data_IF_285723659831
#
_entry.id   IF_285723659831
#
_cell.length_a   1.000
_cell.length_b   1.000
_cell.length_c   1.000
_cell.angle_alpha   90.00
_cell.angle_beta   90.00
_cell.angle_gamma   90.00
#
_symmetry.space_group_name_H-M   'P 1'
#
loop_
_entity.id
_entity.type
_entity.pdbx_description
1 polymer ?
#
# COMPACT_ATOMS: atom_id res chain seq x y z
N UNK A 1 29.19 -75.87 10.94
CA UNK A 1 27.94 -75.17 10.33
C UNK A 1 27.61 -73.87 10.75
N UNK A 2 27.56 -72.70 9.95
CA UNK A 2 26.49 -71.47 10.38
C UNK A 2 26.93 -70.71 11.61
N UNK A 3 27.16 -69.68 11.30
CA UNK A 3 26.95 -68.56 10.59
C UNK A 3 27.26 -67.01 11.53
N UNK A 4 28.36 -66.15 11.32
CA UNK A 4 29.00 -65.00 11.99
C UNK A 4 27.81 -64.18 12.51
N UNK A 5 28.48 -63.62 13.70
CA UNK A 5 28.11 -62.54 14.11
C UNK A 5 29.13 -61.16 14.58
N UNK A 6 28.77 -60.76 13.73
CA UNK A 6 29.83 -59.00 13.53
C UNK A 6 30.18 -57.88 14.85
N UNK A 7 31.09 -57.43 14.63
CA UNK A 7 32.02 -56.59 15.52
C UNK A 7 31.61 -54.92 15.79
N UNK A 8 32.37 -54.44 16.60
CA UNK A 8 32.36 -53.25 16.86
C UNK A 8 30.97 -52.48 17.43
N UNK A 9 31.42 -51.68 18.55
CA UNK A 9 32.28 -51.30 19.16
C UNK A 9 32.57 -49.76 19.12
N UNK A 10 31.82 -48.64 19.14
CA UNK A 10 32.23 -47.17 19.81
C UNK A 10 32.73 -46.08 19.30
N UNK A 11 31.82 -44.74 19.95
CA UNK A 11 32.34 -43.24 19.70
C UNK A 11 32.49 -42.74 18.27
N UNK A 12 31.92 -41.25 17.99
CA UNK A 12 31.34 -40.16 19.45
C UNK A 12 30.89 -39.30 18.15
N UNK A 13 30.32 -37.82 18.29
CA UNK A 13 29.84 -37.06 18.46
C UNK A 13 28.66 -36.22 17.84
N UNK A 14 28.50 -35.29 18.47
CA UNK A 14 27.12 -34.68 18.06
C UNK A 14 26.57 -34.21 16.64
N UNK A 15 25.73 -33.56 16.07
CA UNK A 15 25.55 -31.91 15.91
C UNK A 15 24.05 -32.53 15.61
N UNK A 16 22.92 -31.48 16.45
CA UNK A 16 21.54 -32.10 16.13
C UNK A 16 20.89 -31.25 15.05
N UNK A 17 20.49 -31.89 14.12
CA UNK A 17 19.55 -31.36 12.95
C UNK A 17 18.37 -31.50 13.40
N UNK A 18 17.32 -30.35 13.88
CA UNK A 18 16.49 -30.27 14.16
C UNK A 18 15.54 -29.25 13.00
N UNK A 19 15.57 -29.75 11.84
CA UNK A 19 14.79 -29.47 10.39
C UNK A 19 13.89 -29.82 10.60
N UNK A 20 12.41 -29.60 11.06
CA UNK A 20 11.43 -30.45 11.07
C UNK A 20 10.44 -29.75 12.09
N UNK A 21 10.91 -28.69 12.12
CA UNK A 21 9.11 -27.73 12.28
C UNK A 21 8.85 -26.28 12.00
N UNK A 22 9.46 -26.31 10.42
CA UNK A 22 8.24 -25.44 9.94
C UNK A 22 8.65 -24.83 8.36
N UNK A 23 7.47 -26.32 8.20
CA UNK A 23 6.51 -26.33 7.39
C UNK A 23 5.09 -26.81 7.51
N UNK A 24 3.85 -25.62 7.85
CA UNK A 24 2.88 -25.36 7.63
C UNK A 24 2.61 -23.64 8.15
N UNK A 25 2.40 -22.82 7.44
CA UNK A 25 1.94 -21.66 7.06
C UNK A 25 1.29 -21.38 5.52
N UNK A 26 0.39 -21.93 5.27
CA UNK A 26 -0.92 -21.63 4.11
C UNK A 26 -1.04 -20.39 3.98
N UNK A 27 -1.02 -20.46 2.51
CA UNK A 27 -1.10 -18.14 2.07
C UNK A 27 -2.69 -17.84 2.26
N UNK A 28 -3.19 -18.13 3.42
CA UNK A 28 -4.46 -17.32 3.43
C UNK A 28 -4.49 -16.49 4.97
N UNK A 29 -4.48 -14.94 4.77
CA UNK A 29 -5.51 -13.88 5.99
C UNK A 29 -5.41 -12.76 6.01
N UNK A 30 -3.84 -12.28 4.76
CA UNK A 30 -3.45 -10.91 5.23
C UNK A 30 -4.07 -10.29 4.59
N UNK A 31 -5.36 -10.49 3.09
CA UNK A 31 -5.95 -9.42 2.85
C UNK A 31 -7.54 -9.48 3.60
N UNK A 32 -7.89 -9.87 4.34
CA UNK A 32 -8.95 -9.94 5.53
C UNK A 32 -8.70 -8.62 6.57
N UNK A 33 -7.47 -9.28 7.15
CA UNK A 33 -7.56 -8.07 8.05
C UNK A 33 -7.22 -6.82 7.76
N UNK A 34 -6.15 -6.54 6.36
CA UNK A 34 -6.67 -4.97 5.69
C UNK A 34 -7.41 -4.45 5.28
N UNK A 35 -8.67 -5.03 4.71
CA UNK A 35 -9.72 -4.75 4.57
C UNK A 35 -10.71 -4.43 5.56
N UNK A 36 -10.66 -5.37 6.72
CA UNK A 36 -11.09 -5.02 8.07
C UNK A 36 -10.81 -3.89 8.62
N UNK A 37 -9.66 -3.47 8.39
CA UNK A 37 -9.05 -2.43 9.32
C UNK A 37 -9.36 -1.23 8.22
N UNK A 38 -9.42 -1.09 6.95
CA UNK A 38 -9.78 -0.33 6.01
C UNK A 38 -11.48 0.16 6.16
N UNK A 39 -12.49 -0.81 6.52
CA UNK A 39 -13.30 -0.67 7.17
C UNK A 39 -13.52 0.24 8.34
N UNK A 40 -13.23 0.05 8.90
CA UNK A 40 -13.48 0.96 10.95
C UNK A 40 -12.82 2.00 9.99
N UNK A 41 -12.11 2.25 9.57
CA UNK A 41 -11.10 4.32 9.22
C UNK A 41 -11.58 5.33 8.95
N UNK A 42 -13.04 4.94 8.16
CA UNK A 42 -13.88 5.81 7.58
C UNK A 42 -15.49 6.17 8.15
N UNK A 43 -15.77 5.73 9.57
CA UNK A 43 -17.14 5.58 9.98
C UNK A 43 -17.50 7.27 10.13
N UNK A 44 -16.60 8.27 10.46
CA UNK A 44 -15.93 9.15 10.47
C UNK A 44 -16.57 10.05 9.33
N UNK A 45 -16.84 9.34 8.14
CA UNK A 45 -17.60 10.28 6.61
C UNK A 45 -19.04 10.14 6.70
N UNK A 46 -19.17 9.52 7.73
CA UNK A 46 -21.18 9.69 7.85
C UNK A 46 -21.69 9.30 6.36
N UNK A 47 -22.48 10.01 5.70
CA UNK A 47 -23.38 9.71 4.55
C UNK A 47 -22.51 9.41 3.74
N UNK A 48 -21.08 10.14 3.29
CA UNK A 48 -20.03 10.16 2.17
C UNK A 48 -19.26 8.55 2.55
N UNK A 49 -19.24 8.00 3.44
CA UNK A 49 -18.67 6.81 3.73
C UNK A 49 -18.54 5.90 2.31
N UNK A 50 -20.04 5.52 2.24
CA UNK A 50 -20.04 4.99 0.95
C UNK A 50 -19.62 5.31 -0.23
N UNK A 51 -19.94 6.71 -1.08
CA UNK A 51 -19.32 7.34 -1.80
C UNK A 51 -18.04 7.21 -2.04
N UNK A 52 -17.41 7.57 -0.39
CA UNK A 52 -15.56 7.30 -0.18
C UNK A 52 -14.97 6.25 -0.93
N UNK A 53 -16.05 4.94 -0.43
CA UNK A 53 -16.04 3.22 -0.87
C UNK A 53 -15.77 3.03 -2.12
N UNK A 54 -17.04 3.71 -2.91
CA UNK A 54 -17.35 3.68 -4.22
C UNK A 54 -15.94 4.44 -5.08
N UNK A 55 -15.43 5.43 -4.41
CA UNK A 55 -14.86 6.30 -5.50
C UNK A 55 -13.38 5.33 -5.07
N UNK A 56 -13.37 5.25 -4.15
CA UNK A 56 -11.60 4.68 -3.61
C UNK A 56 -11.80 2.79 -4.30
N UNK A 57 -12.65 1.95 -4.94
CA UNK A 57 -12.60 0.92 -5.79
C UNK A 57 -12.86 1.00 -7.06
N UNK A 58 -13.57 2.69 -7.89
CA UNK A 58 -13.16 3.25 -8.93
C UNK A 58 -12.35 3.55 -9.39
N UNK A 59 -11.50 4.43 -8.68
CA UNK A 59 -10.36 4.99 -8.78
C UNK A 59 -9.01 4.30 -8.48
N UNK A 60 -8.59 3.82 -7.19
CA UNK A 60 -7.40 3.26 -6.41
C UNK A 60 -7.50 1.76 -6.97
N UNK A 61 -8.45 0.93 -6.77
CA UNK A 61 -9.08 -0.20 -7.13
C UNK A 61 -8.61 -0.86 -9.18
N UNK A 62 -9.05 0.51 -9.15
CA UNK A 62 -9.58 0.30 -10.67
C UNK A 62 -10.40 0.33 -11.90
N UNK A 63 -11.47 0.27 -11.01
CA UNK A 63 -12.75 -0.38 -11.52
C UNK A 63 -13.20 0.80 -12.82
N UNK A 64 -12.47 2.01 -12.64
CA UNK A 64 -13.25 3.43 -13.94
C UNK A 64 -11.72 2.51 -15.35
N UNK A 65 -10.84 2.43 -14.88
CA UNK A 65 -9.92 2.40 -15.66
C UNK A 65 -10.03 0.68 -16.80
N UNK A 66 -10.39 -0.07 -15.79
CA UNK A 66 -10.34 -1.93 -16.48
C UNK A 66 -11.88 -2.37 -16.66
N UNK A 67 -12.25 -2.94 -17.39
CA UNK A 67 -13.56 -3.73 -17.40
C UNK A 67 -13.90 -4.86 -16.55
N UNK A 68 -15.07 -6.08 -16.62
CA UNK A 68 -15.12 -6.12 -15.84
C UNK A 68 -14.41 -8.17 -16.60
N UNK A 69 -14.38 -7.56 -18.01
CA UNK A 69 -13.95 -8.46 -18.78
C UNK A 69 -11.70 -8.09 -18.90
N UNK A 70 -11.82 -7.26 -18.59
CA UNK A 70 -9.85 -6.65 -18.20
C UNK A 70 -9.46 -7.03 -16.79
N UNK A 71 -10.04 -8.77 -16.65
CA UNK A 71 -9.39 -9.24 -15.04
C UNK A 71 -8.65 -9.07 -14.59
N UNK A 72 -7.47 -9.39 -15.30
CA UNK A 72 -5.74 -9.89 -15.11
C UNK A 72 -5.53 -8.09 -14.93
N UNK A 73 -5.92 -7.23 -15.74
CA UNK A 73 -5.24 -6.19 -16.01
C UNK A 73 -5.78 -5.25 -14.47
N UNK A 74 -7.29 -5.30 -14.40
CA UNK A 74 -7.46 -4.62 -13.00
C UNK A 74 -6.52 -5.32 -11.80
N UNK A 75 -6.77 -6.48 -11.70
CA UNK A 75 -5.91 -7.46 -10.58
C UNK A 75 -4.48 -7.02 -10.41
N UNK A 76 -3.38 -6.96 -11.93
CA UNK A 76 -2.83 -6.35 -11.78
C UNK A 76 -2.13 -4.84 -11.50
N UNK A 77 -3.14 -4.13 -11.80
CA UNK A 77 -3.38 -2.18 -11.24
C UNK A 77 -3.70 -2.34 -9.36
N UNK A 78 -4.44 -3.05 -9.33
CA UNK A 78 -4.59 -3.16 -7.64
C UNK A 78 -3.98 -3.39 -6.94
N UNK A 79 -3.09 -4.77 -7.55
CA UNK A 79 -1.76 -5.18 -7.13
C UNK A 79 -0.80 -4.47 -6.69
N UNK A 80 -0.27 -3.32 -7.59
CA UNK A 80 0.60 -2.75 -7.63
C UNK A 80 0.28 -1.31 -6.84
N UNK A 81 -1.40 -0.86 -6.58
CA UNK A 81 -1.56 -0.20 -5.59
C UNK A 81 -1.22 0.03 -4.36
N UNK A 82 -1.36 -1.75 -3.72
CA UNK A 82 -1.44 -1.71 -2.78
C UNK A 82 -0.02 -2.17 -2.23
N UNK A 83 1.06 -2.64 -3.54
CA UNK A 83 1.88 -3.00 -2.88
C UNK A 83 2.59 -1.63 -2.64
N UNK A 84 2.40 -0.26 -3.44
CA UNK A 84 2.98 1.24 -3.33
C UNK A 84 2.38 1.60 -1.67
N UNK A 85 1.16 1.06 -1.60
CA UNK A 85 0.92 1.50 0.28
C UNK A 85 1.70 0.58 0.97
N UNK A 86 1.85 -0.82 0.60
CA UNK A 86 2.86 -1.60 2.06
C UNK A 86 4.09 -1.05 1.56
N UNK A 87 4.39 -0.20 0.81
CA UNK A 87 5.97 -0.15 1.01
C UNK A 87 6.03 1.02 1.20
N UNK A 88 5.01 1.64 1.15
CA UNK A 88 4.98 3.57 1.80
C UNK A 88 4.42 3.32 3.71
N UNK A 89 3.58 2.17 3.84
CA UNK A 89 3.72 1.85 4.96
C UNK A 89 4.69 1.43 5.90
N UNK A 90 5.22 0.39 5.12
CA UNK A 90 6.71 -0.22 5.78
C UNK A 90 7.91 0.54 5.59
N UNK A 91 7.43 1.42 5.09
CA UNK A 91 8.89 2.86 5.51
C UNK A 91 10.00 2.18 4.37
N UNK A 92 9.73 1.31 3.23
CA UNK A 92 10.69 0.95 2.34
C UNK A 92 10.66 1.54 0.95
N UNK A 93 9.98 2.52 0.66
CA UNK A 93 10.16 3.71 -0.14
C UNK A 93 10.09 4.93 0.40
N UNK A 94 10.33 5.53 -0.33
CA UNK A 94 10.13 7.18 0.60
C UNK A 94 8.96 7.83 -0.11
N UNK A 95 8.29 8.97 0.46
CA UNK A 95 6.69 9.63 0.41
C UNK A 95 7.20 10.04 -1.03
N UNK A 96 8.15 10.64 -2.00
CA UNK A 96 8.18 11.22 -2.97
C UNK A 96 7.62 9.90 -3.64
N UNK A 97 8.68 8.94 -3.65
CA UNK A 97 8.94 7.76 -4.58
C UNK A 97 7.17 7.59 -4.76
N UNK A 98 6.66 6.97 -3.40
CA UNK A 98 5.42 6.68 -3.46
C UNK A 98 4.20 7.48 -4.44
N UNK A 99 4.31 8.99 -4.10
CA UNK A 99 3.69 9.90 -5.13
C UNK A 99 3.94 9.39 -6.25
N UNK A 100 5.04 9.26 -6.80
CA UNK A 100 5.59 9.23 -8.35
C UNK A 100 4.97 7.92 -8.66
N UNK A 101 5.00 7.07 -7.95
CA UNK A 101 4.65 5.58 -8.33
C UNK A 101 3.10 5.47 -8.49
N UNK A 102 2.65 6.15 -7.89
CA UNK A 102 0.90 5.94 -7.73
C UNK A 102 0.71 7.19 -8.86
N UNK A 103 0.98 8.11 -9.36
CA UNK A 103 0.70 9.14 -10.47
C UNK A 103 0.90 8.26 -11.93
N UNK A 104 2.18 7.48 -11.73
CA UNK A 104 2.52 6.97 -12.83
C UNK A 104 1.44 5.35 -13.10
N UNK A 105 1.24 4.99 -12.00
CA UNK A 105 0.04 4.16 -12.19
C UNK A 105 -1.55 4.31 -12.53
N UNK A 106 -1.81 5.89 -12.17
CA UNK A 106 -3.18 6.45 -12.61
C UNK A 106 -2.56 7.23 -14.38
N UNK A 107 -1.63 7.35 -14.34
CA UNK A 107 -0.86 8.01 -16.07
C UNK A 107 -1.51 6.66 -16.93
N UNK A 108 -0.85 5.55 -16.47
CA UNK A 108 -1.09 4.16 -16.89
C UNK A 108 -2.49 3.57 -17.16
N UNK A 109 -3.43 4.19 -15.92
CA UNK A 109 -4.05 3.52 -16.13
C UNK A 109 -5.59 3.90 -17.06
N UNK A 110 -5.16 5.14 -17.08
CA UNK A 110 -6.17 6.54 -18.31
C UNK A 110 -5.62 6.44 -19.49
N UNK A 111 -4.32 6.37 -20.14
CA UNK A 111 -3.87 5.29 -21.12
C UNK A 111 -4.94 3.99 -21.73
N UNK A 112 -4.88 3.04 -20.66
CA UNK A 112 -5.77 2.21 -21.01
C UNK A 112 -7.44 2.30 -21.10
N UNK A 113 -7.28 3.34 -20.37
CA UNK A 113 -9.15 4.04 -20.52
C UNK A 113 -9.63 4.82 -21.74
N UNK A 114 -8.56 5.24 -22.40
CA UNK A 114 -8.75 5.93 -23.56
C UNK A 114 -8.22 4.89 -25.02
N UNK A 115 -7.52 3.99 -24.42
CA UNK A 115 -6.59 2.97 -25.59
C UNK A 115 -8.56 2.10 -25.60
N UNK A 116 -8.96 1.84 -24.82
CA UNK A 116 -10.36 1.08 -24.79
C UNK A 116 -11.48 1.55 -25.31
N UNK A 117 -11.80 2.96 -25.08
CA UNK A 117 -12.73 3.58 -25.78
C UNK A 117 -13.87 3.47 -24.95
N UNK A 118 -14.77 3.14 -25.99
CA UNK A 118 -16.22 2.23 -25.91
C UNK A 118 -16.74 1.31 -26.11
N UNK A 119 -15.43 0.32 -25.68
CA UNK A 119 -15.15 -1.03 -26.35
C UNK A 119 -15.38 -1.32 -24.69
N UNK A 120 -15.76 -3.23 -25.23
CA UNK A 120 -15.68 -3.64 -23.61
C UNK A 120 -14.93 -4.68 -22.97
N UNK A 121 -13.57 -4.45 -23.57
CA UNK A 121 -12.62 -5.01 -23.24
C UNK A 121 -11.24 -4.26 -24.13
N UNK A 122 -9.85 -4.48 -23.65
CA UNK A 122 -8.63 -3.47 -23.91
C UNK A 122 -8.53 -4.63 -25.37
N UNK A 123 -8.32 -4.22 -26.86
CA UNK A 123 -7.72 -5.26 -27.41
C UNK A 123 -6.04 -5.85 -27.42
N UNK A 124 -6.55 -7.14 -27.63
CA UNK A 124 -5.41 -7.91 -27.16
C UNK A 124 -3.57 -7.36 -26.85
N UNK A 125 -3.61 -6.57 -28.35
CA UNK A 125 -2.46 -5.84 -28.38
C UNK A 125 -1.73 -4.81 -27.14
N UNK A 126 -3.02 -4.11 -26.95
CA UNK A 126 -3.13 -3.36 -25.94
C UNK A 126 -3.38 -3.49 -24.76
N UNK A 127 -3.97 -4.44 -24.40
CA UNK A 127 -3.46 -4.93 -22.95
C UNK A 127 -2.25 -5.73 -22.68
N UNK A 128 -1.67 -6.51 -23.81
CA UNK A 128 -0.34 -6.91 -23.87
C UNK A 128 0.96 -5.60 -23.43
N UNK A 129 0.65 -4.46 -24.08
CA UNK A 129 0.96 -3.17 -23.91
C UNK A 129 0.83 -2.54 -22.39
N UNK A 130 -0.69 -2.53 -21.62
CA UNK A 130 -0.65 -2.10 -20.87
C UNK A 130 0.06 -2.97 -19.57
N UNK A 131 0.12 -4.18 -19.66
CA UNK A 131 0.62 -4.94 -19.00
C UNK A 131 1.93 -4.97 -18.86
N UNK A 132 2.58 -5.08 -20.11
CA UNK A 132 4.27 -4.48 -19.87
C UNK A 132 4.36 -3.27 -19.09
N UNK A 133 3.79 -1.99 -19.19
CA UNK A 133 3.70 -1.06 -18.57
C UNK A 133 3.68 -1.36 -17.08
N UNK A 134 2.48 -1.62 -16.55
CA UNK A 134 2.52 -2.34 -14.52
C UNK A 134 3.45 -2.96 -14.64
N UNK A 135 3.77 -3.80 -14.98
CA UNK A 135 5.13 -5.22 -14.98
C UNK A 135 6.33 -4.30 -14.96
N UNK A 136 6.53 -3.11 -15.79
CA UNK A 136 7.63 -2.24 -15.50
C UNK A 136 7.67 -1.86 -14.47
N UNK A 137 6.10 -1.13 -14.13
CA UNK A 137 6.27 -0.04 -12.80
C UNK A 137 6.30 -0.85 -11.88
N UNK A 138 6.16 -2.33 -11.19
CA UNK A 138 5.91 -3.07 -10.40
C UNK A 138 7.50 -3.08 -10.16
N UNK A 139 8.25 -3.39 -11.51
CA UNK A 139 9.92 -3.97 -11.63
C UNK A 139 11.06 -2.85 -10.78
N UNK A 140 9.78 -1.63 -11.53
CA UNK A 140 10.98 -0.36 -10.89
C UNK A 140 10.67 0.03 -9.50
N UNK A 141 9.57 -0.15 -9.17
CA UNK A 141 9.18 -0.09 -7.70
C UNK A 141 9.94 -1.21 -6.71
N UNK A 142 9.98 -2.40 -6.89
CA UNK A 142 11.05 -3.33 -6.39
C UNK A 142 12.13 -2.97 -6.41
N UNK A 143 12.78 -2.87 -7.27
CA UNK A 143 14.39 -2.14 -7.34
C UNK A 143 14.95 -1.10 -5.84
N UNK A 144 13.75 -0.20 -6.16
CA UNK A 144 13.89 0.90 -5.36
C UNK A 144 13.71 0.54 -3.77
N UNK A 145 12.50 -0.29 -3.49
CA UNK A 145 12.72 -0.85 -2.28
C UNK A 145 13.59 -1.20 -1.21
N UNK A 146 13.54 -0.71 0.10
CA UNK A 146 15.03 -1.21 1.26
C UNK A 146 14.27 -2.92 0.99
N UNK A 147 14.70 -3.72 1.72
CA UNK A 147 14.86 -5.11 1.63
C UNK A 147 14.23 -5.25 3.39
N UNK A 148 15.31 -4.38 4.07
CA UNK A 148 14.76 -4.44 5.72
C UNK A 148 14.97 -2.62 6.10
N UNK A 149 13.86 -2.20 6.88
CA UNK A 149 14.38 -0.91 7.41
C UNK A 149 14.13 -1.13 9.10
N UNK A 150 14.42 -0.61 9.66
CA UNK A 150 14.96 -0.35 11.45
C UNK A 150 13.82 -0.18 12.03
N UNK A 151 13.23 -1.01 12.70
CA UNK A 151 11.30 -1.09 13.79
C UNK A 151 11.48 -0.06 14.27
N UNK A 152 13.10 0.44 15.07
CA UNK A 152 13.06 2.14 15.87
C UNK A 152 12.83 2.98 14.99
N UNK A 153 12.64 3.12 13.74
CA UNK A 153 12.23 4.30 13.08
C UNK A 153 11.10 3.97 12.44
N UNK A 154 10.24 3.04 12.31
CA UNK A 154 9.15 2.74 11.71
C UNK A 154 7.97 3.47 12.16
N UNK A 155 6.82 4.04 11.24
CA UNK A 155 6.00 4.95 11.77
C UNK A 155 4.82 4.03 10.94
N UNK A 156 4.23 3.18 11.00
CA UNK A 156 3.19 2.97 9.82
C UNK A 156 1.58 3.08 9.72
N UNK A 157 1.68 3.42 11.49
CA UNK A 157 0.01 4.01 11.48
C UNK A 157 0.27 5.39 10.92
N UNK A 158 0.90 6.16 11.30
CA UNK A 158 1.25 7.24 10.84
C UNK A 158 1.13 7.30 9.06
N UNK A 159 1.83 6.94 8.16
CA UNK A 159 2.05 6.70 6.61
C UNK A 159 1.05 6.02 6.28
N UNK A 160 -0.03 4.89 7.81
CA UNK A 160 -1.32 4.54 7.23
C UNK A 160 -2.38 5.95 6.94
N UNK A 161 -2.02 7.14 7.91
CA UNK A 161 -3.18 7.74 8.25
C UNK A 161 -2.94 8.63 6.93
N UNK A 162 -1.29 9.51 6.05
CA UNK A 162 -1.28 10.47 5.49
C UNK A 162 -1.91 9.39 3.90
N UNK A 163 -1.33 7.90 3.71
CA UNK A 163 -2.25 7.58 2.78
C UNK A 163 -3.43 7.74 2.13
N UNK A 164 -4.90 7.72 3.20
CA UNK A 164 -5.90 7.61 3.94
C UNK A 164 -5.84 9.02 3.43
N UNK A 165 -5.40 10.02 3.94
CA UNK A 165 -5.33 11.68 3.61
C UNK A 165 -5.34 11.89 2.63
N UNK A 166 -4.64 11.41 1.30
CA UNK A 166 -4.33 11.86 0.25
C UNK A 166 -5.08 11.10 -0.47
N UNK A 167 -5.93 10.26 -0.44
CA UNK A 167 -6.97 9.34 -1.18
C UNK A 167 -8.36 10.04 -0.56
N UNK A 168 -8.78 10.96 0.49
CA UNK A 168 -9.94 11.92 0.78
C UNK A 168 -9.96 13.16 0.32
N UNK A 169 -8.89 13.41 -0.34
CA UNK A 169 -8.32 14.94 -0.61
C UNK A 169 -8.74 14.89 -2.20
N UNK A 170 -8.11 13.73 -2.90
CA UNK A 170 -8.38 13.44 -3.94
C UNK A 170 -9.73 12.82 -4.30
N UNK A 171 -10.59 11.87 -3.88
CA UNK A 171 -12.02 12.22 -3.76
C UNK A 171 -13.17 13.90 -3.47
N UNK A 172 -12.57 14.30 -2.45
CA UNK A 172 -13.20 15.85 -2.46
C UNK A 172 -13.13 16.87 -3.40
N UNK A 173 -11.41 16.64 -4.15
CA UNK A 173 -11.44 17.13 -5.49
C UNK A 173 -12.64 17.11 -6.32
N UNK A 174 -12.14 15.10 -7.17
CA UNK A 174 -12.80 14.64 -8.26
C UNK A 174 -14.47 14.65 -7.91
N UNK A 175 -14.87 14.59 -6.96
CA UNK A 175 -16.23 15.32 -6.39
C UNK A 175 -16.86 16.58 -6.49
N UNK A 176 -15.74 16.92 -6.63
CA UNK A 176 -16.51 19.02 -6.46
C UNK A 176 -16.67 19.20 -4.67
N UNK A 177 -16.54 18.41 -4.06
CA UNK A 177 -16.58 18.82 -2.23
C UNK A 177 -15.36 19.74 -1.93
N UNK A 178 -14.08 19.78 -2.52
CA UNK A 178 -13.26 20.61 -1.80
C UNK A 178 -12.81 20.86 -3.14
N UNK A 179 -12.61 22.41 -2.89
CA UNK A 179 -11.98 23.49 -3.42
C UNK A 179 -10.43 23.26 -4.11
N UNK A 180 -10.22 23.79 -4.98
CA UNK A 180 -8.32 23.87 -5.21
C UNK A 180 -7.76 24.40 -4.18
N UNK A 181 -8.42 25.15 -3.38
CA UNK A 181 -7.71 25.84 -2.42
C UNK A 181 -7.33 25.15 -1.20
N UNK A 182 -8.55 24.72 -1.09
CA UNK A 182 -8.86 23.53 0.41
C UNK A 182 -7.74 22.61 -0.21
N UNK A 183 -7.93 21.75 -0.87
CA UNK A 183 -7.27 20.65 -1.34
C UNK A 183 -5.66 20.91 -1.14
N UNK A 184 -5.23 22.24 -1.59
CA UNK A 184 -3.53 22.52 -1.49
C UNK A 184 -3.58 23.14 0.27
N UNK A 185 -4.03 23.29 0.72
CA UNK A 185 -4.20 23.76 2.14
C UNK A 185 -4.21 22.25 3.00
N UNK A 186 -4.70 21.24 2.87
CA UNK A 186 -4.80 19.83 3.60
C UNK A 186 -3.36 19.38 2.70
N UNK A 187 -3.03 19.39 1.29
CA UNK A 187 -1.63 18.66 1.09
C UNK A 187 -0.35 19.72 1.80
N UNK A 188 -0.92 21.44 1.63
CA UNK A 188 0.50 21.47 2.34
C UNK A 188 0.49 21.11 4.12
N UNK A 189 -0.12 21.12 4.61
CA UNK A 189 -0.17 20.41 6.30
C UNK A 189 0.24 18.75 6.41
N UNK A 190 -0.40 17.58 4.90
CA UNK A 190 0.64 16.75 4.98
C UNK A 190 2.06 16.87 4.45
N UNK A 191 2.62 17.78 4.06
CA UNK A 191 3.99 18.20 3.94
C UNK A 191 4.55 18.55 4.96
N UNK A 192 4.36 19.19 5.99
CA UNK A 192 4.48 19.88 7.13
C UNK A 192 4.85 18.30 7.61
N UNK A 193 3.75 17.61 8.17
CA UNK A 193 3.76 16.67 8.94
C UNK A 193 4.82 15.53 8.66
N UNK A 194 5.03 14.95 6.94
CA UNK A 194 6.09 14.16 6.44
C UNK A 194 7.62 14.53 6.83
N UNK A 195 6.88 16.41 6.82
CA UNK A 195 8.82 16.64 7.02
C UNK A 195 9.04 16.51 8.68
N UNK A 196 8.31 17.19 9.44
CA UNK A 196 8.35 16.41 10.86
C UNK A 196 8.79 15.09 11.51
N UNK A 197 7.98 14.03 10.44
CA UNK A 197 8.35 12.62 10.42
C UNK A 197 9.74 12.44 10.19
N UNK A 198 10.41 13.07 8.80
CA UNK A 198 11.71 13.11 8.76
C UNK A 198 12.72 13.29 9.37
N UNK A 199 12.17 14.35 10.16
CA UNK A 199 13.09 15.18 11.27
C UNK A 199 13.07 14.04 12.58
N UNK A 200 11.66 13.87 12.79
CA UNK A 200 11.71 12.72 13.82
C UNK A 200 12.90 11.73 13.69
N UNK A 201 12.83 11.34 11.94
CA UNK A 201 13.85 10.12 11.72
C UNK A 201 15.06 10.10 11.65
N UNK A 202 15.28 11.57 11.77
CA UNK A 202 16.86 11.67 11.61
C UNK A 202 18.02 11.25 12.41
N UNK A 203 17.26 11.18 13.99
CA UNK A 203 18.21 10.64 14.94
C UNK A 203 18.21 9.03 15.16
N UNK A 204 17.89 8.42 13.61
CA UNK A 204 17.77 6.99 13.83
C UNK A 204 17.12 6.30 14.67
N UNK A 205 16.18 7.10 15.73
CA UNK A 205 15.55 6.31 16.88
C UNK A 205 14.22 7.28 17.29
N UNK A 206 13.09 7.40 16.21
CA UNK A 206 11.72 8.10 17.21
C UNK A 206 11.16 7.46 18.05
N UNK A 207 11.60 8.77 19.29
CA UNK A 207 10.85 8.53 20.47
C UNK A 207 9.30 8.24 20.64
N UNK A 208 9.06 7.53 21.92
CA UNK A 208 7.35 7.38 21.93
C UNK A 208 6.53 8.65 22.01
N UNK A 209 6.96 9.92 22.50
CA UNK A 209 6.79 11.29 22.77
C UNK A 209 7.05 11.65 21.21
N UNK A 210 7.50 11.66 20.57
CA UNK A 210 7.56 12.33 19.16
C UNK A 210 6.82 11.38 18.03
N UNK A 211 6.70 10.14 18.24
CA UNK A 211 5.50 9.04 17.77
C UNK A 211 4.44 9.62 18.00
N UNK A 212 3.87 9.67 19.88
CA UNK A 212 2.34 10.46 19.96
C UNK A 212 1.92 11.76 19.37
N UNK A 213 2.86 12.83 19.36
CA UNK A 213 3.09 14.21 18.91
C UNK A 213 2.73 13.66 17.15
N UNK A 214 3.21 13.22 16.45
CA UNK A 214 3.31 13.07 14.95
C UNK A 214 1.92 12.33 14.58
N UNK A 215 1.40 11.60 15.97
CA UNK A 215 -0.07 10.67 15.31
C UNK A 215 -1.14 11.55 15.95
N UNK A 216 -0.95 12.73 16.87
CA UNK A 216 -1.72 13.64 17.40
C UNK A 216 -2.17 14.43 16.37
N UNK A 217 -0.97 14.80 15.76
CA UNK A 217 -1.03 16.12 14.45
C UNK A 217 -1.42 14.98 13.32
N UNK A 218 -1.68 14.09 13.04
CA UNK A 218 -2.31 13.17 11.73
C UNK A 218 -3.22 13.05 11.92
N UNK A 219 -3.81 12.65 13.23
CA UNK A 219 -5.62 12.79 13.45
C UNK A 219 -5.93 13.91 13.26
N UNK A 220 -5.67 15.00 13.93
CA UNK A 220 -6.25 16.23 13.70
C UNK A 220 -6.56 16.80 12.36
N UNK A 221 -5.39 16.43 11.52
CA UNK A 221 -5.36 16.72 10.25
C UNK A 221 -6.58 16.09 9.36
N UNK A 222 -6.87 14.98 9.79
CA UNK A 222 -7.44 13.94 9.23
C UNK A 222 -9.60 14.26 10.32
N UNK A 223 -9.02 14.68 11.25
CA UNK A 223 -10.49 15.69 11.64
C UNK A 223 -10.91 16.61 10.97
N UNK A 224 -10.00 16.99 10.04
CA UNK A 224 -9.96 18.59 9.96
C UNK A 224 -10.69 18.42 8.18
N UNK A 225 -9.96 17.63 7.69
CA UNK A 225 -10.07 16.86 6.17
C UNK A 225 -11.81 16.28 5.86
N UNK A 226 -12.30 15.30 7.24
CA UNK A 226 -13.20 14.97 7.30
C UNK A 226 -14.69 15.96 7.41
N UNK A 227 -13.76 17.20 8.73
CA UNK A 227 -14.81 18.53 8.66
C UNK A 227 -15.11 19.22 7.42
N UNK A 228 -13.91 19.06 6.79
CA UNK A 228 -14.19 19.97 5.33
C UNK A 228 -14.67 18.99 4.38
N UNK A 229 -14.97 18.17 4.13
CA UNK A 229 -15.92 17.37 3.40
C UNK A 229 -17.10 17.31 3.39
N UNK A 230 -17.47 17.33 4.94
CA UNK A 230 -18.95 17.36 5.29
C UNK A 230 -19.76 19.22 5.66
N UNK A 231 -18.74 19.24 5.09
CA UNK A 231 -19.74 21.35 5.76
C UNK A 231 -20.35 21.47 4.09
#
# INVERSE_FOLDING_TARGET
>A
MKTPFYLCLIAAVTISTQADAQRKRGPHHRGKAVAKAAAADHAELGALKDKFLAFRTAVYEGNDYYTDKDIDLRAAHRGLYLLICDSLIEDRIREDAGFFYNEQLFLIAEDAKKMRGNKDVLPEYQAKKIKAKLTKLRDDLKSEREDTVKPEILTPQLNRIQINLEELVKFGQDEDILSSGEASSIRRKMNNLSRDEKKAKSDKNVSDKEREKLMEEARELRRETIKQLLD
#
